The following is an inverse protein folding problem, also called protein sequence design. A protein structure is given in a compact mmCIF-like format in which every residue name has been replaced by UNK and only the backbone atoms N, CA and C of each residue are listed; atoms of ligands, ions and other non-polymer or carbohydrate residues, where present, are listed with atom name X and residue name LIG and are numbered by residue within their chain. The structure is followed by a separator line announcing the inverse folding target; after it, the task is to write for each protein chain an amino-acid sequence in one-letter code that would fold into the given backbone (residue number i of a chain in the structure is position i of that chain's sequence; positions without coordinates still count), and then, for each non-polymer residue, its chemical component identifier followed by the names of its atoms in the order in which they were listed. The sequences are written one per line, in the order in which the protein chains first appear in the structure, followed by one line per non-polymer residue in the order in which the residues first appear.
data_IF_514777266509
#
_entry.id   IF_514777266509
#
_cell.length_a   1.000
_cell.length_b   1.000
_cell.length_c   1.000
_cell.angle_alpha   90.00
_cell.angle_beta   90.00
_cell.angle_gamma   90.00
#
_symmetry.space_group_name_H-M   'P 1'
#
loop_
_entity.id
_entity.type
_entity.pdbx_description
1 polymer ?
#
# COMPACT_ATOMS: atom_id res chain seq x y z
N UNK A 1 33.21 -2.31 73.98
CA UNK A 1 34.06 -1.81 72.75
C UNK A 1 34.19 -3.67 71.72
N UNK A 2 33.24 -4.08 72.11
CA UNK A 2 33.17 -5.30 71.07
C UNK A 2 31.65 -6.16 70.23
N UNK A 3 31.46 -4.85 69.35
CA UNK A 3 30.13 -4.68 68.75
C UNK A 3 29.83 -4.63 67.61
N UNK A 4 30.91 -3.95 66.53
CA UNK A 4 30.87 -3.59 65.31
C UNK A 4 31.78 -4.27 63.99
N UNK A 5 32.35 -5.49 64.64
CA UNK A 5 33.00 -6.53 63.29
C UNK A 5 31.93 -7.55 62.50
N UNK A 6 30.77 -7.67 63.51
CA UNK A 6 30.22 -8.72 62.75
C UNK A 6 28.64 -7.87 61.99
N UNK A 7 28.88 -6.42 61.92
CA UNK A 7 27.68 -6.10 61.16
C UNK A 7 28.62 -5.45 59.69
N UNK A 8 29.75 -5.45 59.83
CA UNK A 8 30.60 -4.75 58.59
C UNK A 8 30.48 -6.33 58.12
N UNK A 9 30.81 -7.44 58.18
CA UNK A 9 30.59 -8.68 58.09
C UNK A 9 29.59 -9.02 56.66
N UNK A 10 28.48 -8.48 57.47
CA UNK A 10 27.28 -8.64 56.77
C UNK A 10 26.43 -7.94 55.70
N UNK A 11 27.33 -6.53 56.12
CA UNK A 11 27.19 -5.60 55.09
C UNK A 11 28.00 -5.87 53.54
N UNK A 12 29.40 -6.61 53.72
CA UNK A 12 30.14 -6.44 52.61
C UNK A 12 29.89 -7.82 51.65
N UNK A 13 29.06 -9.21 52.54
CA UNK A 13 28.38 -10.37 52.04
C UNK A 13 26.92 -9.80 51.42
N UNK A 14 26.12 -9.13 51.82
CA UNK A 14 25.20 -8.68 50.99
C UNK A 14 25.71 -7.73 49.53
N UNK A 15 26.80 -6.50 49.80
CA UNK A 15 27.21 -6.25 48.69
C UNK A 15 27.76 -7.40 47.31
N UNK A 16 28.30 -8.16 47.88
CA UNK A 16 29.04 -9.12 46.79
C UNK A 16 27.38 -9.87 46.12
N UNK A 17 26.60 -10.35 47.24
CA UNK A 17 25.54 -10.98 46.51
C UNK A 17 24.86 -9.98 45.42
N UNK A 18 24.14 -8.96 45.81
CA UNK A 18 23.63 -7.99 44.84
C UNK A 18 24.34 -7.54 43.87
N UNK A 19 25.79 -7.51 43.44
CA UNK A 19 26.85 -7.48 42.49
C UNK A 19 26.58 -9.05 41.27
N UNK A 20 26.43 -10.01 41.55
CA UNK A 20 27.00 -11.01 41.22
C UNK A 20 25.47 -11.20 40.70
N UNK A 21 24.56 -10.51 41.37
CA UNK A 21 22.69 -10.67 40.73
C UNK A 21 23.39 -9.73 39.60
N UNK A 22 23.24 -8.53 40.05
CA UNK A 22 23.09 -7.67 38.33
C UNK A 22 24.16 -8.33 37.50
N UNK A 23 25.16 -8.66 37.48
CA UNK A 23 26.14 -9.44 36.37
C UNK A 23 25.64 -10.31 36.05
N UNK A 24 24.81 -11.14 36.41
CA UNK A 24 23.89 -12.09 35.86
C UNK A 24 22.73 -12.03 35.15
N UNK A 25 22.04 -10.73 35.09
CA UNK A 25 20.88 -10.20 34.40
C UNK A 25 21.50 -9.67 32.96
N UNK A 26 22.87 -9.16 32.90
CA UNK A 26 23.45 -8.48 32.05
C UNK A 26 23.50 -9.62 30.66
N UNK A 27 23.92 -10.63 30.95
CA UNK A 27 24.10 -12.11 30.22
C UNK A 27 22.69 -12.44 29.41
N UNK A 28 21.60 -11.70 28.98
CA UNK A 28 20.49 -12.33 28.53
C UNK A 28 20.42 -10.88 27.33
N UNK A 29 20.95 -10.13 27.06
CA UNK A 29 20.65 -9.51 25.89
C UNK A 29 21.32 -10.59 24.78
N UNK A 30 20.32 -11.20 23.86
CA UNK A 30 20.46 -12.13 23.17
C UNK A 30 20.94 -11.59 21.54
N UNK A 31 22.45 -11.84 22.10
CA UNK A 31 23.09 -11.57 20.55
C UNK A 31 22.58 -12.04 19.41
N UNK A 32 22.65 -10.88 18.68
CA UNK A 32 22.06 -11.18 17.48
C UNK A 32 23.52 -11.63 16.88
N UNK A 33 23.58 -12.77 16.99
CA UNK A 33 24.67 -13.80 16.29
C UNK A 33 24.57 -13.06 14.56
N UNK A 34 25.33 -12.50 14.08
CA UNK A 34 25.58 -12.03 12.96
C UNK A 34 26.20 -13.16 11.51
N UNK A 35 25.08 -13.80 10.80
CA UNK A 35 25.24 -14.84 10.46
C UNK A 35 26.44 -15.07 9.82
N UNK A 36 27.45 -16.03 10.09
CA UNK A 36 28.69 -15.78 9.43
C UNK A 36 28.42 -16.74 8.10
N UNK A 37 28.85 -15.68 7.10
CA UNK A 37 29.23 -16.40 5.37
C UNK A 37 28.24 -15.03 4.72
N UNK A 38 29.18 -14.97 3.46
CA UNK A 38 28.45 -13.53 2.34
C UNK A 38 27.38 -13.78 2.63
N UNK A 39 26.07 -12.94 2.27
CA UNK A 39 25.08 -12.91 2.28
C UNK A 39 24.57 -12.88 0.54
N UNK A 40 24.05 -13.62 0.30
CA UNK A 40 22.91 -14.96 -0.41
C UNK A 40 21.98 -13.33 -1.11
N UNK A 41 22.49 -12.81 -2.00
CA UNK A 41 21.66 -11.76 -2.45
C UNK A 41 20.75 -12.39 -4.13
N UNK A 42 20.00 -11.93 -4.35
CA UNK A 42 18.80 -12.80 -5.45
C UNK A 42 18.16 -11.47 -5.94
N UNK A 43 17.75 -10.55 -7.08
CA UNK A 43 17.08 -9.95 -7.98
C UNK A 43 15.78 -10.23 -8.47
N UNK A 44 14.95 -9.08 -8.89
CA UNK A 44 13.44 -9.75 -9.30
C UNK A 44 13.25 -8.39 -10.51
N UNK A 45 13.05 -8.60 -11.38
CA UNK A 45 12.43 -7.31 -12.26
C UNK A 45 10.83 -7.41 -12.27
N UNK A 46 10.43 -5.78 -11.37
CA UNK A 46 9.34 -5.57 -10.37
C UNK A 46 8.12 -5.54 -11.97
N UNK A 47 8.97 -4.80 -12.87
CA UNK A 47 8.08 -4.51 -14.24
C UNK A 47 7.81 -5.93 -15.01
N UNK A 48 8.62 -6.94 -15.22
CA UNK A 48 8.46 -8.04 -15.77
C UNK A 48 7.01 -9.08 -15.14
N UNK A 49 7.79 -8.86 -13.91
CA UNK A 49 6.33 -9.34 -13.18
C UNK A 49 4.59 -8.70 -13.08
N UNK A 50 4.74 -7.55 -13.12
CA UNK A 50 3.78 -7.00 -13.07
C UNK A 50 2.56 -7.27 -14.64
N UNK A 51 3.78 -6.94 -15.88
CA UNK A 51 3.38 -7.44 -16.94
C UNK A 51 2.83 -9.03 -17.23
N UNK A 52 3.21 -10.11 -16.52
CA UNK A 52 3.00 -11.10 -16.47
C UNK A 52 1.83 -12.06 -15.60
N UNK A 53 1.43 -10.50 -14.30
CA UNK A 53 0.06 -11.19 -13.39
C UNK A 53 -0.55 -10.84 -13.53
N UNK A 54 -1.56 -11.93 -13.64
CA UNK A 54 -3.32 -11.96 -14.23
C UNK A 54 -3.68 -10.62 -13.31
N UNK A 55 -3.91 -10.89 -11.98
CA UNK A 55 -4.30 -9.67 -11.03
C UNK A 55 -4.05 -8.58 -11.48
N UNK A 56 -3.20 -8.14 -12.22
CA UNK A 56 -3.12 -6.70 -12.53
C UNK A 56 -3.48 -6.22 -13.93
N UNK A 57 -3.55 -7.47 -14.48
CA UNK A 57 -4.47 -7.22 -15.95
C UNK A 57 -5.72 -7.04 -15.89
N UNK A 58 -6.40 -7.90 -14.59
CA UNK A 58 -7.77 -7.88 -14.24
C UNK A 58 -7.94 -6.47 -13.79
N UNK A 59 -6.98 -5.73 -12.38
CA UNK A 59 -6.90 -4.97 -12.03
C UNK A 59 -6.87 -3.51 -13.11
N UNK A 60 -6.75 -3.78 -14.20
CA UNK A 60 -6.10 -2.48 -15.26
C UNK A 60 -7.22 -2.78 -15.56
N UNK A 61 -7.90 -3.40 -16.47
CA UNK A 61 -9.57 -3.78 -17.18
C UNK A 61 -10.94 -3.05 -15.78
N UNK A 62 -10.76 -3.03 -14.71
CA UNK A 62 -11.55 -2.59 -13.65
C UNK A 62 -11.71 -1.53 -14.07
N UNK A 63 -9.96 -0.87 -13.75
CA UNK A 63 -9.99 0.82 -13.74
C UNK A 63 -10.38 1.30 -14.61
N UNK A 64 -10.40 0.65 -16.16
CA UNK A 64 -10.83 1.27 -17.50
C UNK A 64 -12.41 1.20 -17.12
N UNK A 65 -13.11 -0.01 -17.12
CA UNK A 65 -13.97 0.17 -17.25
C UNK A 65 -14.91 1.21 -16.17
N UNK A 66 -14.35 1.36 -15.04
CA UNK A 66 -14.63 2.46 -14.15
C UNK A 66 -14.59 4.08 -14.89
N UNK A 67 -13.36 3.80 -15.18
CA UNK A 67 -12.80 5.35 -15.53
C UNK A 67 -13.75 5.63 -17.06
N UNK A 68 -14.54 4.44 -18.09
CA UNK A 68 -15.45 4.69 -18.96
C UNK A 68 -16.67 4.89 -18.55
N UNK A 69 -17.14 4.25 -17.45
CA UNK A 69 -18.51 4.49 -16.75
C UNK A 69 -18.48 5.57 -16.31
N UNK A 70 -17.75 6.38 -15.59
CA UNK A 70 -18.06 7.90 -14.85
C UNK A 70 -18.16 8.69 -16.00
N UNK A 71 -16.66 8.79 -16.96
CA UNK A 71 -16.86 9.83 -18.00
C UNK A 71 -18.41 9.52 -19.01
N UNK A 72 -18.83 8.56 -18.99
CA UNK A 72 -20.10 8.84 -19.87
C UNK A 72 -21.31 9.76 -18.53
N UNK A 73 -21.20 8.47 -17.41
CA UNK A 73 -22.21 9.54 -16.52
C UNK A 73 -21.52 11.36 -16.30
N UNK A 74 -20.65 11.78 -16.04
CA UNK A 74 -19.99 12.83 -16.03
C UNK A 74 -20.37 13.96 -17.10
N UNK A 75 -19.75 13.24 -18.51
CA UNK A 75 -20.59 13.79 -19.46
C UNK A 75 -22.28 14.21 -19.85
N UNK A 76 -23.04 13.10 -19.48
CA UNK A 76 -24.49 12.96 -19.46
C UNK A 76 -25.04 14.61 -18.16
N UNK A 77 -24.41 14.54 -17.13
CA UNK A 77 -24.87 15.63 -16.40
C UNK A 77 -24.41 16.64 -16.61
N UNK A 78 -23.00 17.47 -17.69
CA UNK A 78 -22.69 17.99 -17.87
C UNK A 78 -23.82 18.27 -19.22
N UNK A 79 -24.10 17.75 -19.97
CA UNK A 79 -25.31 17.70 -21.04
C UNK A 79 -26.70 18.49 -19.93
N UNK A 80 -27.22 17.62 -18.75
CA UNK A 80 -27.85 18.17 -18.42
C UNK A 80 -27.74 19.36 -18.03
N UNK A 81 -26.60 20.28 -16.98
CA UNK A 81 -26.81 21.18 -16.83
C UNK A 81 -26.77 22.65 -17.51
N UNK A 82 -26.13 21.75 -18.85
CA UNK A 82 -25.96 23.21 -20.22
C UNK A 82 -27.53 23.31 -20.95
N UNK A 83 -28.30 21.91 -20.24
CA UNK A 83 -29.92 22.06 -21.12
C UNK A 83 -30.65 22.58 -20.25
N UNK A 84 -30.32 23.19 -18.62
CA UNK A 84 -31.29 23.53 -17.66
C UNK A 84 -30.66 25.23 -18.36
N UNK A 85 -29.44 25.03 -17.89
CA UNK A 85 -29.19 26.71 -18.47
C UNK A 85 -29.88 27.65 -19.84
N UNK A 86 -29.75 26.55 -20.92
CA UNK A 86 -30.50 27.01 -22.17
C UNK A 86 -32.05 27.19 -21.67
N UNK A 87 -32.51 26.53 -20.79
CA UNK A 87 -33.97 26.39 -20.45
C UNK A 87 -34.08 28.16 -20.15
N UNK A 88 -33.40 28.73 -18.76
CA UNK A 88 -33.06 29.52 -18.12
C UNK A 88 -32.89 30.37 -18.79
N UNK A 89 -32.14 30.70 -19.89
CA UNK A 89 -31.86 31.76 -20.54
C UNK A 89 -33.15 32.25 -21.44
N UNK A 90 -34.17 31.21 -22.02
CA UNK A 90 -35.13 31.25 -23.18
C UNK A 90 -36.56 31.67 -22.33
N UNK A 91 -35.92 31.56 -20.66
CA UNK A 91 -37.66 32.04 -19.86
C UNK A 91 -37.41 33.23 -19.20
N UNK A 92 -37.44 34.22 -20.46
CA UNK A 92 -38.02 35.53 -20.21
C UNK A 92 -39.62 35.98 -19.62
N UNK A 93 -39.32 37.02 -18.73
CA UNK A 93 -40.49 37.82 -18.67
C UNK A 93 -41.35 37.33 -17.36
N UNK A 94 -42.20 38.49 -16.82
CA UNK A 94 -43.08 38.23 -15.12
C UNK A 94 -43.87 37.27 -15.38
N UNK A 95 -44.24 37.13 -16.25
CA UNK A 95 -45.52 35.99 -16.59
C UNK A 95 -44.65 34.41 -16.24
N UNK A 96 -43.48 34.10 -16.46
CA UNK A 96 -42.72 32.67 -16.42
C UNK A 96 -41.85 32.89 -15.22
N UNK A 97 -41.94 33.84 -14.08
CA UNK A 97 -41.15 34.23 -13.09
C UNK A 97 -41.06 32.93 -12.28
N UNK A 98 -42.08 32.12 -12.03
CA UNK A 98 -41.97 30.76 -11.00
C UNK A 98 -41.29 29.66 -11.63
N UNK A 99 -41.85 29.16 -13.15
CA UNK A 99 -40.99 28.71 -13.72
C UNK A 99 -39.52 28.75 -14.22
N UNK A 100 -39.08 30.22 -14.37
CA UNK A 100 -37.70 29.95 -14.36
C UNK A 100 -37.19 30.01 -12.78
N UNK A 101 -37.74 30.44 -12.13
CA UNK A 101 -37.29 30.09 -10.34
C UNK A 101 -36.64 28.58 -9.77
N UNK A 102 -38.10 27.63 -10.46
CA UNK A 102 -37.51 26.72 -10.26
C UNK A 102 -35.96 25.76 -11.34
N UNK A 103 -36.51 26.65 -12.27
CA UNK A 103 -35.23 25.87 -13.43
C UNK A 103 -34.44 26.46 -13.01
N UNK A 104 -33.73 27.68 -12.27
CA UNK A 104 -32.77 27.88 -11.36
C UNK A 104 -32.40 27.10 -10.12
N UNK A 105 -33.22 26.47 -9.49
CA UNK A 105 -33.12 25.65 -8.32
C UNK A 105 -32.83 23.70 -9.07
N UNK A 106 -33.17 23.82 -9.98
CA UNK A 106 -32.83 22.39 -10.73
C UNK A 106 -31.34 22.70 -11.62
N UNK A 107 -31.07 23.75 -11.60
CA UNK A 107 -29.44 23.73 -12.18
C UNK A 107 -29.02 23.68 -10.96
N UNK A 108 -28.84 24.38 -10.06
CA UNK A 108 -28.22 24.43 -8.99
C UNK A 108 -28.00 23.14 -8.80
N UNK A 109 -29.25 22.31 -8.42
CA UNK A 109 -28.78 20.81 -8.07
C UNK A 109 -28.03 19.89 -8.62
N UNK A 110 -28.02 20.11 -10.25
CA UNK A 110 -27.68 19.27 -11.43
C UNK A 110 -26.67 19.68 -11.88
N UNK A 111 -26.01 21.08 -11.66
CA UNK A 111 -24.80 21.45 -11.01
C UNK A 111 -23.80 20.72 -9.66
N UNK A 112 -24.70 20.87 -8.60
CA UNK A 112 -24.45 20.04 -7.52
C UNK A 112 -24.04 18.81 -7.37
N UNK A 113 -24.66 18.08 -8.39
CA UNK A 113 -24.35 16.34 -8.64
C UNK A 113 -23.47 16.18 -9.35
N UNK A 114 -23.41 16.94 -10.29
CA UNK A 114 -22.36 17.21 -11.58
C UNK A 114 -20.51 17.29 -11.05
N UNK A 115 -20.66 18.17 -9.94
CA UNK A 115 -19.24 18.39 -8.74
C UNK A 115 -19.36 17.25 -7.69
N UNK A 116 -20.40 16.42 -6.85
CA UNK A 116 -20.31 15.62 -6.71
C UNK A 116 -20.15 14.21 -7.32
N UNK A 117 -20.24 14.09 -7.97
CA UNK A 117 -19.60 13.35 -9.47
C UNK A 117 -18.32 12.95 -9.65
N UNK A 118 -18.17 14.16 -10.35
CA UNK A 118 -16.20 14.14 -10.54
C UNK A 118 -15.64 14.07 -9.34
N UNK A 119 -16.45 14.42 -7.99
CA UNK A 119 -15.39 13.69 -6.78
C UNK A 119 -15.33 12.62 -6.37
N UNK A 120 -16.46 12.12 -7.01
CA UNK A 120 -16.71 10.44 -6.44
C UNK A 120 -15.64 9.59 -7.47
N UNK A 121 -15.99 10.38 -8.84
CA UNK A 121 -15.21 9.60 -9.95
C UNK A 121 -13.31 9.62 -9.06
N UNK A 122 -13.60 11.05 -9.10
CA UNK A 122 -11.46 11.01 -8.96
C UNK A 122 -11.34 10.10 -7.30
N UNK A 123 -11.86 10.71 -6.23
CA UNK A 123 -11.62 9.29 -5.35
C UNK A 123 -11.82 8.19 -5.51
N UNK A 124 -12.78 7.50 -6.49
CA UNK A 124 -13.13 6.01 -6.61
C UNK A 124 -11.57 5.57 -7.61
N UNK A 125 -10.71 6.28 -8.46
CA UNK A 125 -9.93 5.94 -8.98
C UNK A 125 -8.78 6.02 -7.95
N UNK A 126 -8.52 6.88 -7.03
CA UNK A 126 -7.41 6.87 -6.53
C UNK A 126 -7.37 5.64 -5.03
N UNK A 127 -8.67 5.39 -5.12
CA UNK A 127 -8.99 4.05 -4.49
C UNK A 127 -8.62 2.94 -4.60
N UNK A 128 -8.76 2.69 -6.06
CA UNK A 128 -8.53 1.46 -6.58
C UNK A 128 -7.16 1.56 -7.19
N UNK A 129 -6.20 2.32 -7.56
CA UNK A 129 -5.07 2.49 -7.33
C UNK A 129 -4.43 2.40 -6.66
N UNK A 130 -4.96 2.64 -5.28
CA UNK A 130 -4.16 2.58 -3.78
C UNK A 130 -4.41 0.83 -3.78
N UNK A 131 -5.66 0.59 -3.62
CA UNK A 131 -5.93 -0.99 -3.57
C UNK A 131 -5.51 -2.38 -4.14
N UNK A 132 -4.87 -1.84 -5.46
CA UNK A 132 -4.29 -2.06 -6.65
C UNK A 132 -2.85 -2.61 -5.87
N UNK A 133 -2.17 -1.51 -5.24
CA UNK A 133 -0.52 -1.62 -5.41
C UNK A 133 -0.80 -2.34 -4.19
N UNK A 134 -1.71 -1.86 -2.88
CA UNK A 134 -1.53 -3.09 -1.65
C UNK A 134 -1.71 -3.93 -1.87
N UNK A 135 -2.27 -4.75 -2.57
CA UNK A 135 -2.60 -6.25 -2.95
C UNK A 135 -1.28 -6.56 -3.72
N UNK A 136 -0.64 -6.01 -4.57
CA UNK A 136 0.29 -6.62 -5.22
C UNK A 136 1.59 -6.69 -4.88
N UNK A 137 1.63 -5.39 -3.23
CA UNK A 137 2.89 -5.36 -2.52
C UNK A 137 2.83 -6.80 -1.33
N UNK A 138 1.42 -6.57 -1.32
CA UNK A 138 1.02 -7.88 0.12
C UNK A 138 1.71 -8.84 -0.79
N UNK A 139 1.19 -9.66 -1.70
CA UNK A 139 1.33 -10.81 -2.45
C UNK A 139 2.88 -10.96 -2.93
N UNK A 140 3.49 -10.10 -4.00
CA UNK A 140 4.77 -10.05 -3.66
C UNK A 140 5.87 -10.25 -2.44
N UNK A 141 5.14 -9.48 -1.51
CA UNK A 141 5.98 -9.70 -0.28
C UNK A 141 5.85 -10.98 0.31
N UNK A 142 4.99 -11.83 0.24
CA UNK A 142 4.83 -13.07 0.52
C UNK A 142 5.46 -14.06 -0.17
N UNK A 143 5.40 -14.29 -1.36
CA UNK A 143 6.02 -15.06 -2.11
C UNK A 143 7.61 -14.66 -2.61
N UNK A 144 8.01 -13.61 -1.78
CA UNK A 144 9.56 -12.77 -2.12
C UNK A 144 10.10 -13.84 -0.54
N UNK A 145 9.40 -13.62 0.75
CA UNK A 145 8.91 -14.31 1.75
C UNK A 145 9.44 -16.01 1.87
N UNK A 146 8.38 -15.91 1.23
CA UNK A 146 8.96 -18.04 0.93
C UNK A 146 9.81 -18.47 0.22
N UNK A 147 9.97 -17.85 -0.77
CA UNK A 147 11.00 -18.07 -1.90
C UNK A 147 12.46 -17.94 -0.91
N UNK A 148 12.85 -17.00 -0.44
CA UNK A 148 13.76 -16.60 0.27
C UNK A 148 14.04 -17.28 1.50
N UNK A 149 12.85 -17.52 2.10
CA UNK A 149 13.16 -18.65 3.38
C UNK A 149 13.60 -20.09 2.32
N UNK A 150 13.16 -20.54 1.22
CA UNK A 150 13.28 -21.83 0.93
C UNK A 150 14.90 -21.72 0.03
N UNK A 151 15.36 -20.71 -0.41
CA UNK A 151 16.78 -20.42 -1.07
C UNK A 151 17.41 -19.86 -0.30
N UNK A 152 17.70 -19.66 0.93
CA UNK A 152 18.45 -18.60 1.71
C UNK A 152 18.69 -17.74 1.33
N UNK A 153 18.49 -16.57 0.83
CA UNK A 153 18.51 -15.35 0.68
C UNK A 153 18.61 -14.41 1.99
N UNK A 154 19.49 -13.70 2.00
CA UNK A 154 19.23 -12.71 3.29
C UNK A 154 18.68 -11.51 2.56
N UNK A 155 18.91 -10.96 1.10
CA UNK A 155 18.25 -9.89 0.64
C UNK A 155 17.93 -10.13 -1.02
N UNK A 156 16.92 -9.80 -1.49
CA UNK A 156 16.37 -9.69 -2.66
C UNK A 156 16.21 -7.97 -3.29
N UNK A 157 17.07 -7.92 -4.49
CA UNK A 157 16.65 -6.42 -5.20
C UNK A 157 15.87 -6.52 -6.19
N UNK A 158 15.08 -4.76 -6.40
CA UNK A 158 14.76 -4.89 -7.42
C UNK A 158 15.75 -4.37 -9.07
N UNK A 159 15.28 -4.97 -9.85
CA UNK A 159 16.38 -5.37 -10.93
C UNK A 159 16.15 -4.29 -11.91
N UNK A 160 15.17 -3.21 -11.77
CA UNK A 160 14.56 -2.24 -12.43
C UNK A 160 15.32 -0.61 -12.12
N UNK A 161 15.55 -0.72 -10.71
CA UNK A 161 16.00 0.49 -10.07
C UNK A 161 17.40 0.30 -9.22
N UNK A 162 17.83 -1.12 -9.58
CA UNK A 162 18.83 -1.12 -8.25
C UNK A 162 20.18 -2.19 -8.79
N UNK A 163 19.90 -2.94 -9.65
CA UNK A 163 21.03 -3.67 -10.47
C UNK A 163 21.43 -3.25 -11.70
N UNK A 164 22.27 -2.92 -11.88
CA UNK A 164 23.29 -2.42 -13.23
C UNK A 164 23.66 -3.76 -13.61
N UNK A 165 23.98 -5.21 -13.07
CA UNK A 165 24.56 -6.35 -13.89
C UNK A 165 24.27 -6.64 -12.24
N UNK A 166 24.02 -8.15 -12.79
CA UNK A 166 24.45 -9.38 -11.74
C UNK A 166 24.43 -10.65 -12.81
N UNK A 167 24.85 -11.70 -11.78
CA UNK A 167 24.52 -13.04 -12.85
C UNK A 167 22.80 -14.16 -12.81
N UNK A 168 22.86 -14.30 -14.32
CA UNK A 168 21.62 -14.93 -14.71
C UNK A 168 21.09 -16.33 -13.10
N UNK A 169 21.71 -16.51 -12.41
CA UNK A 169 21.67 -17.45 -11.66
C UNK A 169 20.91 -17.10 -10.20
N UNK A 170 21.34 -15.40 -10.33
CA UNK A 170 20.36 -14.86 -9.18
C UNK A 170 19.17 -14.17 -9.10
N UNK A 171 18.44 -14.74 -10.28
CA UNK A 171 17.51 -14.10 -11.36
C UNK A 171 15.94 -14.89 -10.75
N UNK A 172 15.51 -14.32 -10.31
CA UNK A 172 13.96 -14.92 -9.39
C UNK A 172 12.89 -14.78 -10.21
N UNK A 173 12.91 -13.65 -11.24
CA UNK A 173 11.36 -13.08 -11.89
C UNK A 173 10.59 -14.36 -12.23
N UNK A 174 11.34 -15.16 -12.51
CA UNK A 174 10.20 -16.67 -13.57
C UNK A 174 9.01 -17.70 -12.38
N UNK A 175 10.63 -17.19 -11.43
CA UNK A 175 10.05 -18.10 -10.30
C UNK A 175 9.03 -17.55 -9.44
N UNK A 176 9.15 -16.15 -9.23
CA UNK A 176 7.99 -15.34 -8.67
C UNK A 176 6.67 -15.01 -9.27
N UNK A 177 6.82 -14.88 -10.64
CA UNK A 177 5.87 -14.87 -11.77
C UNK A 177 5.20 -16.87 -11.74
N UNK A 178 5.37 -17.61 -11.58
CA UNK A 178 4.71 -18.56 -11.86
C UNK A 178 4.10 -18.71 -9.87
N UNK A 179 4.85 -18.23 -9.14
CA UNK A 179 4.35 -18.75 -8.01
C UNK A 179 3.06 -17.81 -7.45
N UNK A 180 3.36 -16.44 -7.86
CA UNK A 180 1.80 -15.61 -8.29
C UNK A 180 0.91 -16.12 -8.83
N UNK A 181 1.30 -16.74 -10.22
CA UNK A 181 0.04 -17.16 -10.99
C UNK A 181 -0.45 -18.43 -10.05
N UNK A 182 0.18 -19.07 -9.38
CA UNK A 182 -0.07 -20.30 -8.75
C UNK A 182 -1.20 -19.48 -7.47
N UNK A 183 -1.00 -18.60 -7.07
CA UNK A 183 -2.22 -18.07 -5.90
C UNK A 183 -3.49 -17.64 -6.54
N UNK A 184 -3.21 -17.20 -7.66
CA UNK A 184 -4.98 -16.44 -8.28
C UNK A 184 -5.39 -17.86 -8.89
N UNK A 185 -4.84 -18.84 -8.82
CA UNK A 185 -5.55 -20.04 -9.86
C UNK A 185 -6.49 -20.85 -8.69
N UNK A 186 -6.17 -20.37 -7.81
CA UNK A 186 -7.00 -21.22 -6.09
C UNK A 186 -8.43 -20.38 -6.02
#
# INVERSE_FOLDING_TARGET
MICDRQYWCRLLATAVVAVAVVVMTIASVGAIEPKAGPARIAYVSVQKVLGQYPAAQASAKRFQQFRDEKARAIAEKQKQVETLRLQIAQLGGVLQASKRAKAIRDEERARAEFQALQSEAQAGMQKMQRDSQAEFQSDMSAVLGELAKQRGADIVLNQDTSVIWAHSGMDWTNDVVERLNARHTR
#
